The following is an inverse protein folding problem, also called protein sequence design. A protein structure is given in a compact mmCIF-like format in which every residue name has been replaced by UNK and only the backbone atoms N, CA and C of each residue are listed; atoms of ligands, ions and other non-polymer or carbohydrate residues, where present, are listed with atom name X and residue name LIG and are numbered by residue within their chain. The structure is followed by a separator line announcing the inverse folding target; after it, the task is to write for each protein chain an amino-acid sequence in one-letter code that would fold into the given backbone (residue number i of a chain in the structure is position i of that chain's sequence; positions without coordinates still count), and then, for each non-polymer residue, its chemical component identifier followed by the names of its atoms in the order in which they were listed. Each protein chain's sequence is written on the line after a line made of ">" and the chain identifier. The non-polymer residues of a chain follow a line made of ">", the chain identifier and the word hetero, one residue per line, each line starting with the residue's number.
data_IF_580632377699
#
_entry.id   IF_580632377699
#
_cell.length_a   1.000
_cell.length_b   1.000
_cell.length_c   1.000
_cell.angle_alpha   90.00
_cell.angle_beta   90.00
_cell.angle_gamma   90.00
#
_symmetry.space_group_name_H-M   'P 1'
#
loop_
_entity.id
_entity.type
_entity.pdbx_description
1 polymer ?
#
# COMPACT_ATOMS: atom_id res chain seq x y z
N UNK A 1 -5.17 4.70 -11.05
CA UNK A 1 -5.07 3.62 -10.91
C UNK A 1 -5.60 3.15 -9.21
N UNK A 2 -7.20 2.57 -9.40
CA UNK A 2 -7.81 2.46 -8.34
C UNK A 2 -6.87 0.97 -7.36
N UNK A 3 -6.59 1.43 -6.27
CA UNK A 3 -6.13 0.59 -5.14
C UNK A 3 -6.93 -0.80 -4.64
N UNK A 4 -7.10 -2.20 -5.02
CA UNK A 4 -7.71 -2.91 -4.91
C UNK A 4 -8.44 -2.32 -3.27
N UNK A 5 -9.32 -3.14 -3.02
CA UNK A 5 -9.92 -3.19 -1.65
C UNK A 5 -9.22 -3.94 -0.60
N UNK A 6 -8.87 -5.35 -1.30
CA UNK A 6 -7.82 -5.82 -0.59
C UNK A 6 -6.38 -5.58 -0.31
N UNK A 7 -5.62 -4.93 -1.29
CA UNK A 7 -4.13 -4.57 -1.26
C UNK A 7 -4.78 -3.05 -0.20
N UNK A 8 -5.72 -2.78 -0.11
CA UNK A 8 -5.46 -1.11 0.94
C UNK A 8 -5.93 -2.11 2.16
N UNK A 9 -6.70 -2.94 2.58
CA UNK A 9 -6.64 -3.72 3.52
C UNK A 9 -5.69 -4.12 4.07
N UNK A 10 -4.42 -5.05 3.32
CA UNK A 10 -3.72 -4.92 3.56
C UNK A 10 -2.59 -4.26 4.34
N UNK A 11 -2.44 -2.91 3.53
CA UNK A 11 -1.41 -1.50 3.67
C UNK A 11 -2.15 -1.12 5.03
N UNK A 12 -3.24 -1.05 5.56
CA UNK A 12 -3.87 -0.61 6.96
C UNK A 12 -3.71 -1.62 7.89
N UNK A 13 -3.30 -3.01 7.73
CA UNK A 13 -2.94 -3.95 8.68
C UNK A 13 -1.41 -3.81 9.16
N UNK A 14 -0.58 -3.48 7.75
CA UNK A 14 0.53 -3.57 7.72
C UNK A 14 1.23 -2.13 8.77
N UNK A 15 0.82 -1.11 8.13
CA UNK A 15 0.99 0.49 9.25
C UNK A 15 0.73 0.31 10.41
N UNK A 16 -0.80 -0.54 10.90
CA UNK A 16 -1.24 -0.36 11.88
C UNK A 16 0.06 -1.36 12.72
N UNK A 17 0.35 -3.02 12.17
CA UNK A 17 0.97 -3.01 12.60
C UNK A 17 2.51 -2.75 13.38
N UNK A 18 3.44 -2.31 12.48
CA UNK A 18 4.37 -1.66 12.22
C UNK A 18 4.77 -0.14 12.78
N UNK A 19 3.74 0.70 12.70
CA UNK A 19 3.86 1.98 13.30
C UNK A 19 2.69 2.54 14.04
N UNK A 20 1.29 1.61 14.39
CA UNK A 20 0.67 1.70 15.12
C UNK A 20 -0.22 2.89 15.05
N UNK A 21 -0.35 3.12 13.33
CA UNK A 21 -1.07 4.17 12.34
C UNK A 21 -2.31 3.72 12.31
N UNK A 22 -3.74 3.97 12.63
CA UNK A 22 -4.81 3.68 12.22
C UNK A 22 -5.40 4.19 10.77
N UNK A 23 -5.52 3.56 9.85
CA UNK A 23 -6.01 4.20 9.01
C UNK A 23 -8.02 3.90 8.42
N UNK A 24 -8.19 4.57 8.55
CA UNK A 24 -10.08 4.70 8.10
C UNK A 24 -10.33 4.40 6.96
N UNK A 25 -11.49 4.24 6.82
CA UNK A 25 -12.28 4.01 4.93
C UNK A 25 -12.26 5.68 4.68
N UNK A 26 -11.97 5.44 2.96
CA UNK A 26 -12.26 7.00 2.27
C UNK A 26 -10.70 7.23 2.19
N UNK A 27 -9.76 6.74 2.96
CA UNK A 27 -8.12 7.34 3.25
C UNK A 27 -7.61 6.34 1.96
N UNK A 28 -8.05 5.89 0.87
CA UNK A 28 -7.23 5.36 0.21
C UNK A 28 -5.97 6.02 -0.22
N UNK A 29 -6.74 7.01 -1.01
CA UNK A 29 -6.00 8.06 -1.88
C UNK A 29 -4.63 8.48 -1.50
N UNK A 30 -4.71 8.63 0.34
CA UNK A 30 -3.41 8.40 0.90
C UNK A 30 -2.15 7.95 0.98
N UNK A 31 -2.90 6.60 1.05
CA UNK A 31 -1.45 5.36 0.52
C UNK A 31 -1.29 5.29 -0.93
N UNK A 32 -2.22 5.53 -1.85
CA UNK A 32 -1.63 5.71 -3.26
C UNK A 32 -0.85 7.18 -3.35
N UNK A 33 -1.01 8.10 -2.97
CA UNK A 33 0.10 9.04 -3.22
C UNK A 33 1.50 8.75 -2.69
N UNK A 34 1.07 7.96 -0.91
CA UNK A 34 2.54 7.79 -0.41
C UNK A 34 3.51 6.19 -1.57
N UNK A 35 2.53 5.44 -1.85
CA UNK A 35 3.58 4.39 -2.62
C UNK A 35 3.25 4.70 -3.66
N UNK A 36 2.79 5.34 -4.48
CA UNK A 36 2.88 5.86 -6.15
C UNK A 36 4.71 6.47 -6.09
N UNK A 37 5.05 7.21 -5.46
CA UNK A 37 6.69 6.99 -5.90
C UNK A 37 7.71 6.02 -5.75
N UNK A 38 7.12 5.00 -4.58
CA UNK A 38 7.82 4.11 -4.18
C UNK A 38 7.76 2.88 -5.27
N UNK A 39 6.63 3.30 -6.22
CA UNK A 39 6.21 1.86 -7.27
C UNK A 39 7.30 2.50 -8.07
N UNK A 40 7.33 4.08 -8.80
CA UNK A 40 8.58 4.79 -9.79
C UNK A 40 9.67 4.13 -9.19
N UNK A 41 10.06 4.32 -8.08
CA UNK A 41 11.84 4.07 -7.40
C UNK A 41 11.99 2.53 -8.12
N UNK A 42 11.15 1.76 -7.49
CA UNK A 42 11.28 0.05 -7.49
C UNK A 42 10.99 -0.22 -9.10
N UNK A 43 10.98 0.59 -10.20
CA UNK A 43 10.95 0.29 -11.37
C UNK A 43 9.08 -0.58 -11.93
N UNK A 44 8.81 -0.02 -10.67
CA UNK A 44 6.74 -1.33 -10.79
C UNK A 44 6.41 -0.92 -11.90
N UNK A 45 5.52 -1.40 -12.39
CA UNK A 45 3.96 -0.40 -13.23
C UNK A 45 2.77 -0.07 -12.20
N UNK A 46 2.71 -0.69 -11.11
CA UNK A 46 1.70 -1.14 -10.26
C UNK A 46 1.89 -0.87 -9.09
N UNK A 47 0.66 -0.20 -7.88
CA UNK A 47 0.99 0.09 -6.53
C UNK A 47 1.07 -1.77 -6.32
N UNK A 48 -0.39 -2.67 -6.84
CA UNK A 48 -0.85 -4.17 -6.79
C UNK A 48 0.76 -4.69 -6.39
N UNK A 49 1.67 -4.34 -7.59
CA UNK A 49 2.83 -5.37 -7.78
C UNK A 49 3.56 -5.27 -6.43
N UNK A 50 4.00 -3.31 -6.12
CA UNK A 50 4.94 -3.09 -4.79
C UNK A 50 4.02 -4.00 -3.50
N UNK A 51 2.77 -4.01 -3.74
CA UNK A 51 2.35 -4.80 -1.90
C UNK A 51 2.80 -6.48 -2.36
N UNK A 52 2.46 -6.55 -3.25
CA UNK A 52 2.82 -8.53 -3.77
C UNK A 52 4.45 -8.39 -4.08
N UNK A 53 5.36 -7.90 -3.82
CA UNK A 53 6.68 -8.26 -3.49
C UNK A 53 6.74 -8.02 -1.80
N UNK A 54 6.23 -6.97 -1.12
CA UNK A 54 6.66 -6.50 0.49
C UNK A 54 5.90 -8.33 0.98
N UNK A 55 4.59 -8.95 0.19
CA UNK A 55 3.80 -9.59 1.02
C UNK A 55 4.83 -10.70 0.94
N UNK A 56 5.59 -10.90 -0.39
CA UNK A 56 6.83 -12.04 -0.33
C UNK A 56 7.68 -12.30 0.24
N UNK A 57 8.26 -10.66 0.94
CA UNK A 57 9.01 -10.82 2.11
C UNK A 57 9.26 -10.83 2.70
N UNK A 58 7.69 -10.97 3.67
CA UNK A 58 7.23 -11.22 5.18
C UNK A 58 7.11 -12.96 5.06
#
# INVERSE_FOLDING_TARGET
>A
MALATTDYEYVKNLIKQKAAIALDNGKEYLVESRLTPLVKEAGLATISELISKIKEKN
#
